data_IF_962480267525
#
_entry.id   IF_962480267525
#
_cell.length_a   1.000
_cell.length_b   1.000
_cell.length_c   1.000
_cell.angle_alpha   90.00
_cell.angle_beta   90.00
_cell.angle_gamma   90.00
#
_symmetry.space_group_name_H-M   'P 1'
#
loop_
_entity.id
_entity.type
_entity.pdbx_description
1 polymer ?
#
# COMPACT_ATOMS: atom_id res chain seq x y z
N UNK A 1 -30.17 -16.36 16.74
CA UNK A 1 -30.07 -14.47 17.01
C UNK A 1 -30.43 -14.20 15.34
N UNK A 2 -31.24 -12.82 15.16
CA UNK A 2 -31.52 -12.74 14.15
C UNK A 2 -30.36 -11.94 13.03
N UNK A 3 -29.89 -12.22 12.05
CA UNK A 3 -29.13 -11.24 11.23
C UNK A 3 -29.89 -9.99 10.89
N UNK A 4 -28.69 -8.51 11.33
CA UNK A 4 -29.30 -7.17 11.36
C UNK A 4 -28.96 -6.49 10.86
N UNK A 5 -29.64 -5.55 10.42
CA UNK A 5 -28.13 -3.96 9.53
C UNK A 5 -29.34 -2.76 10.54
N UNK A 6 -27.76 -2.32 10.55
CA UNK A 6 -28.63 -1.10 10.85
C UNK A 6 -27.63 0.13 9.62
N UNK A 7 -27.84 1.26 10.03
CA UNK A 7 -27.29 2.38 9.16
C UNK A 7 -27.08 3.42 9.96
N UNK A 8 -26.07 3.99 9.32
CA UNK A 8 -25.58 5.25 10.45
C UNK A 8 -25.37 6.40 9.34
N UNK A 9 -26.10 7.43 9.76
CA UNK A 9 -26.27 8.62 9.09
C UNK A 9 -25.74 9.78 9.69
N UNK A 10 -25.34 10.72 9.72
CA UNK A 10 -24.69 12.25 10.45
C UNK A 10 -25.87 12.90 10.20
N UNK A 11 -26.32 13.46 11.09
CA UNK A 11 -27.18 14.78 11.42
C UNK A 11 -26.71 15.30 10.23
N UNK A 12 -27.64 16.22 9.40
CA UNK A 12 -27.14 17.88 8.20
C UNK A 12 -26.01 18.72 8.60
N UNK A 13 -25.97 18.64 9.80
CA UNK A 13 -24.76 19.83 10.77
C UNK A 13 -23.41 19.17 10.12
N UNK A 14 -23.30 17.96 10.47
CA UNK A 14 -22.14 17.11 10.21
C UNK A 14 -21.65 16.40 8.85
N UNK A 15 -22.62 16.44 8.17
CA UNK A 15 -22.59 15.74 6.92
C UNK A 15 -21.09 16.06 5.68
N UNK A 16 -20.14 16.53 6.66
CA UNK A 16 -19.02 17.24 5.71
C UNK A 16 -18.32 16.16 5.01
N UNK A 17 -18.65 14.24 5.05
CA UNK A 17 -17.95 13.64 4.03
C UNK A 17 -19.01 13.52 2.91
N UNK A 18 -20.42 13.65 2.97
CA UNK A 18 -21.48 13.33 2.10
C UNK A 18 -21.26 14.86 0.81
N UNK A 19 -20.68 16.05 1.34
CA UNK A 19 -20.67 17.03 1.29
C UNK A 19 -19.21 17.70 0.17
N UNK A 20 -18.18 16.93 0.69
CA UNK A 20 -16.74 16.67 0.14
C UNK A 20 -17.01 15.27 -0.98
N UNK A 21 -17.22 14.90 -0.98
CA UNK A 21 -18.39 13.48 -1.89
C UNK A 21 -18.69 14.53 -3.13
N UNK A 22 -19.97 15.11 -2.56
CA UNK A 22 -20.70 15.71 -3.51
C UNK A 22 -20.04 16.73 -4.71
N UNK A 23 -19.09 17.45 -3.79
CA UNK A 23 -18.35 18.58 -4.24
C UNK A 23 -17.07 17.84 -5.10
N UNK A 24 -16.58 17.09 -5.06
CA UNK A 24 -15.95 16.17 -5.34
C UNK A 24 -15.95 15.58 -7.10
N UNK A 25 -17.03 14.67 -6.50
CA UNK A 25 -18.10 14.06 -7.66
C UNK A 25 -18.52 15.03 -9.24
N UNK A 26 -19.05 16.20 -8.56
CA UNK A 26 -19.69 17.72 -9.42
C UNK A 26 -18.26 17.98 -9.73
N UNK A 27 -17.02 18.24 -9.33
CA UNK A 27 -15.91 18.59 -9.97
C UNK A 27 -15.09 17.58 -11.10
N UNK A 28 -15.12 16.86 -11.07
CA UNK A 28 -14.01 15.57 -11.59
C UNK A 28 -14.98 14.36 -12.23
N UNK A 29 -16.60 14.63 -12.35
CA UNK A 29 -16.94 14.13 -13.33
C UNK A 29 -18.18 15.28 -14.32
N UNK A 30 -17.83 16.24 -13.64
CA UNK A 30 -18.60 17.41 -14.46
C UNK A 30 -20.49 16.93 -14.13
N UNK A 31 -20.96 16.74 -13.04
CA UNK A 31 -22.29 16.15 -12.57
C UNK A 31 -22.87 17.35 -11.85
N UNK A 32 -24.54 17.60 -11.74
CA UNK A 32 -24.83 18.24 -11.12
C UNK A 32 -25.86 17.85 -9.68
N UNK A 33 -24.66 17.26 -8.58
CA UNK A 33 -25.65 16.49 -7.53
C UNK A 33 -25.70 17.91 -6.36
N UNK A 34 -27.05 18.17 -6.32
CA UNK A 34 -27.44 19.05 -5.27
C UNK A 34 -27.73 18.44 -3.89
N UNK A 35 -27.83 17.06 -3.82
CA UNK A 35 -27.69 16.30 -2.57
C UNK A 35 -27.40 14.73 -2.61
N UNK A 36 -26.45 14.80 -1.75
CA UNK A 36 -25.92 13.25 -1.23
C UNK A 36 -25.83 13.03 0.51
N UNK A 37 -26.86 11.47 0.09
CA UNK A 37 -26.38 11.31 1.73
C UNK A 37 -25.54 10.25 1.45
N UNK A 38 -24.44 9.86 2.78
CA UNK A 38 -23.84 8.85 2.83
C UNK A 38 -24.24 8.22 4.18
N UNK A 39 -24.02 6.96 4.15
CA UNK A 39 -24.49 6.13 5.30
C UNK A 39 -23.75 5.26 5.31
N UNK A 40 -23.04 4.92 6.63
CA UNK A 40 -22.47 3.74 6.96
C UNK A 40 -23.46 2.58 7.38
N UNK A 41 -23.06 1.31 6.76
CA UNK A 41 -23.90 0.65 6.69
C UNK A 41 -23.51 -0.53 7.57
N UNK A 42 -24.06 -1.51 8.78
CA UNK A 42 -23.47 -2.47 8.89
C UNK A 42 -24.11 -3.53 9.33
N UNK A 43 -24.20 -4.78 8.82
CA UNK A 43 -24.49 -6.28 8.57
C UNK A 43 -23.62 -6.73 10.34
N UNK A 44 -25.05 -7.19 10.87
CA UNK A 44 -24.43 -7.81 12.23
C UNK A 44 -25.49 -9.30 12.57
N UNK A 45 -24.17 -9.96 12.65
CA UNK A 45 -24.90 -11.17 13.05
C UNK A 45 -23.75 -11.60 14.63
N UNK A 46 -24.78 -12.51 15.24
CA UNK A 46 -24.99 -13.18 16.17
C UNK A 46 -25.09 -11.74 17.94
N UNK A 47 -25.69 -10.69 17.31
CA UNK A 47 -26.51 -10.24 18.20
C UNK A 47 -27.69 -10.69 18.65
N UNK A 48 -27.95 -10.48 20.33
CA UNK A 48 -29.23 -9.96 20.87
C UNK A 48 -29.52 -8.67 21.06
N UNK A 49 -30.69 -8.99 21.08
CA UNK A 49 -31.75 -7.12 21.12
C UNK A 49 -30.87 -6.22 22.07
N UNK A 50 -30.48 -7.18 23.34
CA UNK A 50 -29.99 -6.32 24.70
C UNK A 50 -28.40 -6.08 23.75
N UNK A 51 -27.80 -6.78 23.49
CA UNK A 51 -26.38 -5.98 22.69
C UNK A 51 -26.08 -5.27 22.21
N UNK A 52 -27.34 -5.12 20.91
CA UNK A 52 -27.45 -4.49 19.92
C UNK A 52 -28.00 -2.63 20.62
N UNK A 53 -28.62 -3.25 21.52
CA UNK A 53 -29.43 -1.66 21.96
C UNK A 53 -28.23 -0.53 22.79
N UNK A 54 -27.13 -1.62 23.67
CA UNK A 54 -26.46 -1.64 23.93
C UNK A 54 -24.94 -0.85 23.55
N UNK A 55 -24.91 -1.35 22.30
CA UNK A 55 -23.85 -0.89 20.90
C UNK A 55 -24.48 0.08 20.30
N UNK A 56 -25.51 0.38 20.01
CA UNK A 56 -25.68 1.14 19.00
C UNK A 56 -25.89 2.91 19.18
N UNK A 57 -24.96 3.60 19.99
CA UNK A 57 -24.72 4.64 20.42
C UNK A 57 -23.09 4.39 21.56
N UNK A 58 -22.70 3.58 21.49
CA UNK A 58 -21.36 3.25 22.36
C UNK A 58 -20.41 2.85 20.96
N UNK A 59 -20.58 2.24 20.19
CA UNK A 59 -19.99 1.74 19.19
C UNK A 59 -19.91 2.14 17.75
N UNK A 60 -21.69 2.09 17.38
CA UNK A 60 -21.92 2.10 16.03
C UNK A 60 -22.03 3.96 15.39
N UNK A 61 -22.73 4.57 16.52
CA UNK A 61 -22.65 6.31 16.68
C UNK A 61 -22.58 7.02 17.46
N UNK A 62 -22.41 7.74 17.18
CA UNK A 62 -22.80 9.03 18.44
C UNK A 62 -23.99 9.65 18.95
N UNK A 63 -24.93 10.06 19.51
CA UNK A 63 -25.64 10.38 20.06
C UNK A 63 -25.65 12.11 19.70
N UNK A 64 -25.36 13.05 19.69
CA UNK A 64 -25.26 13.69 18.74
C UNK A 64 -24.92 14.40 17.62
N UNK A 65 -24.16 13.56 16.99
CA UNK A 65 -23.74 13.95 15.47
C UNK A 65 -24.37 12.55 14.43
N UNK A 66 -25.04 11.90 14.80
CA UNK A 66 -25.25 10.52 14.35
C UNK A 66 -27.10 10.05 14.09
N UNK A 67 -27.64 9.71 13.48
CA UNK A 67 -28.76 8.80 13.52
C UNK A 67 -28.39 7.17 13.01
N UNK A 68 -28.81 6.21 14.11
CA UNK A 68 -28.20 5.19 13.63
C UNK A 68 -29.98 4.30 13.53
N UNK A 69 -30.48 3.90 13.05
CA UNK A 69 -31.76 3.56 12.46
C UNK A 69 -31.49 1.75 11.94
N UNK A 70 -33.09 1.05 11.92
CA UNK A 70 -32.61 -0.36 11.93
C UNK A 70 -33.24 -0.49 10.53
N UNK A 71 -33.70 1.13 9.66
CA UNK A 71 -34.22 1.10 8.06
C UNK A 71 -33.91 2.29 7.28
N UNK A 72 -33.74 2.17 6.45
CA UNK A 72 -33.40 3.75 5.25
C UNK A 72 -34.76 3.40 4.59
N UNK A 73 -34.56 4.71 4.34
CA UNK A 73 -35.74 5.20 3.41
C UNK A 73 -34.84 5.99 2.09
N UNK A 74 -34.55 5.38 1.21
CA UNK A 74 -34.36 5.90 -0.06
C UNK A 74 -34.94 7.01 -0.87
N UNK A 75 -36.57 6.88 -0.60
CA UNK A 75 -37.13 7.78 -1.26
C UNK A 75 -37.24 7.47 -2.74
N UNK A 76 -36.99 6.29 -3.49
CA UNK A 76 -37.12 5.90 -4.64
C UNK A 76 -35.43 6.42 -5.23
N UNK A 77 -35.09 7.56 -4.80
CA UNK A 77 -33.60 7.56 -5.34
C UNK A 77 -32.74 6.87 -5.57
N UNK A 78 -31.60 7.20 -6.71
CA UNK A 78 -30.90 6.45 -7.26
C UNK A 78 -30.32 5.65 -6.00
N UNK A 79 -29.28 4.86 -5.72
CA UNK A 79 -28.12 4.72 -4.56
C UNK A 79 -27.44 3.81 -5.02
N UNK A 80 -26.39 3.73 -4.46
CA UNK A 80 -24.77 2.82 -4.78
C UNK A 80 -24.69 2.38 -3.78
N UNK A 81 -24.45 1.23 -3.11
CA UNK A 81 -23.98 0.33 -1.84
C UNK A 81 -22.26 -0.34 -2.55
N UNK A 82 -21.88 -0.17 -1.58
CA UNK A 82 -20.17 -0.15 -1.88
C UNK A 82 -19.38 -1.15 -0.72
N UNK A 83 -19.21 -2.41 -0.78
CA UNK A 83 -18.40 -3.14 0.00
C UNK A 83 -17.14 -4.15 -0.22
N UNK A 84 -16.32 -3.82 0.58
CA UNK A 84 -14.51 -4.52 0.65
C UNK A 84 -15.13 -6.08 -0.22
N UNK A 85 -13.95 -6.35 -1.25
CA UNK A 85 -14.22 -7.77 -1.62
C UNK A 85 -13.94 -8.43 -0.49
N UNK A 86 -14.57 -9.88 -0.54
CA UNK A 86 -14.02 -11.23 0.43
C UNK A 86 -12.62 -11.24 0.16
N UNK A 87 -11.88 -11.38 1.59
CA UNK A 87 -10.47 -11.61 1.86
C UNK A 87 -9.80 -9.74 1.91
N UNK A 88 -10.60 -9.02 1.83
CA UNK A 88 -9.88 -7.53 1.83
C UNK A 88 -10.10 -7.49 3.40
N UNK A 89 -9.15 -6.52 4.29
CA UNK A 89 -9.69 -6.37 5.62
C UNK A 89 -10.27 -4.71 5.82
N UNK A 90 -11.49 -5.41 6.47
CA UNK A 90 -12.87 -4.56 6.90
C UNK A 90 -12.12 -3.60 8.54
N UNK A 91 -11.30 -3.02 8.31
CA UNK A 91 -11.29 -2.18 9.10
C UNK A 91 -11.80 -1.80 10.32
N UNK A 92 -13.18 -0.94 9.92
CA UNK A 92 -14.39 -0.43 10.40
C UNK A 92 -14.91 -1.42 11.18
N UNK A 93 -15.09 -2.78 10.42
CA UNK A 93 -15.61 -3.86 11.09
C UNK A 93 -15.34 -4.41 12.07
N UNK A 94 -13.33 -4.97 12.11
CA UNK A 94 -12.91 -5.08 13.28
C UNK A 94 -13.02 -4.31 13.94
N UNK A 95 -12.86 -3.35 13.93
CA UNK A 95 -12.59 -2.04 15.26
C UNK A 95 -14.05 -1.62 15.67
N UNK A 96 -15.30 -2.11 15.15
CA UNK A 96 -16.13 -2.27 15.80
C UNK A 96 -16.78 -3.83 16.56
N UNK A 97 -16.11 -5.07 16.11
CA UNK A 97 -16.10 -6.07 17.09
C UNK A 97 -15.06 -6.10 17.93
N UNK A 98 -13.99 -5.15 18.30
CA UNK A 98 -12.94 -4.82 19.13
C UNK A 98 -14.12 -3.97 20.71
N UNK A 99 -15.01 -2.87 19.80
CA UNK A 99 -15.31 -2.24 20.80
C UNK A 99 -16.28 -2.85 21.42
N UNK A 100 -17.34 -4.05 20.38
CA UNK A 100 -18.22 -4.92 21.34
C UNK A 100 -18.00 -5.68 22.28
N UNK A 101 -16.69 -6.13 22.06
CA UNK A 101 -16.08 -6.78 23.19
C UNK A 101 -15.50 -6.34 23.99
N UNK A 102 -15.40 -4.72 24.23
CA UNK A 102 -15.38 -4.00 25.64
C UNK A 102 -16.23 -4.17 26.48
N UNK A 103 -17.19 -4.23 25.73
CA UNK A 103 -19.05 -4.11 26.22
C UNK A 103 -19.44 -5.81 26.74
N UNK A 104 -19.19 -6.48 26.19
CA UNK A 104 -19.44 -8.04 26.38
C UNK A 104 -18.44 -8.63 25.70
N UNK A 105 -17.39 -9.37 26.82
CA UNK A 105 -16.16 -10.20 26.40
C UNK A 105 -16.17 -11.53 26.04
N UNK A 106 -17.88 -12.05 25.88
CA UNK A 106 -18.13 -13.53 25.34
C UNK A 106 -18.62 -12.79 24.38
N UNK A 107 -19.01 -11.99 23.88
CA UNK A 107 -19.64 -11.80 23.16
C UNK A 107 -19.29 -12.61 21.57
N UNK A 108 -20.00 -13.51 20.61
CA UNK A 108 -19.62 -14.72 19.46
C UNK A 108 -20.48 -13.58 18.24
N UNK A 109 -20.13 -12.48 18.08
CA UNK A 109 -20.28 -11.10 17.01
C UNK A 109 -19.51 -11.40 15.25
N UNK A 110 -20.34 -11.13 14.82
CA UNK A 110 -19.67 -10.75 13.12
C UNK A 110 -20.01 -9.78 12.97
N UNK A 111 -19.24 -9.13 12.09
CA UNK A 111 -19.34 -7.26 11.60
C UNK A 111 -19.71 -7.40 10.59
N UNK A 112 -20.05 -6.45 9.16
CA UNK A 112 -19.48 -6.61 8.04
C UNK A 112 -20.02 -4.72 7.76
N UNK A 113 -19.07 -4.31 7.31
CA UNK A 113 -19.97 -2.89 6.36
C UNK A 113 -19.34 -2.29 5.41
N UNK A 114 -20.21 -1.19 5.03
CA UNK A 114 -20.60 -0.85 3.80
C UNK A 114 -20.72 0.18 3.62
N UNK A 115 -20.76 0.76 2.62
CA UNK A 115 -20.91 2.70 2.64
C UNK A 115 -22.27 2.63 1.24
N UNK A 116 -22.75 3.36 1.42
CA UNK A 116 -24.53 3.70 1.13
C UNK A 116 -24.43 5.18 0.43
N UNK A 117 -24.48 5.22 -0.58
CA UNK A 117 -24.74 6.91 -1.33
C UNK A 117 -25.99 6.45 -1.53
N UNK A 118 -26.87 7.38 -1.37
CA UNK A 118 -28.19 8.40 -2.06
C UNK A 118 -28.06 9.36 -2.87
N UNK A 119 -28.11 9.54 -3.89
CA UNK A 119 -28.15 10.60 -5.05
C UNK A 119 -29.37 11.40 -5.50
N UNK A 120 -29.60 12.56 -5.57
CA UNK A 120 -30.73 13.00 -5.72
C UNK A 120 -31.24 12.54 -7.62
N UNK A 121 -32.82 12.80 -8.15
CA UNK A 121 -33.35 12.76 -9.05
C UNK A 121 -32.32 13.52 -10.17
N UNK A 122 -31.12 13.73 -10.51
CA UNK A 122 -30.06 14.27 -11.30
C UNK A 122 -29.35 13.18 -11.85
N UNK A 123 -28.87 11.80 -10.98
CA UNK A 123 -28.50 11.03 -11.54
C UNK A 123 -28.97 9.85 -12.62
N UNK A 124 -28.94 9.96 -13.37
CA UNK A 124 -29.51 8.89 -14.78
C UNK A 124 -28.18 7.33 -14.27
N UNK A 125 -28.87 6.74 -15.17
CA UNK A 125 -27.94 5.71 -15.49
C UNK A 125 -26.41 5.86 -15.90
N UNK A 126 -26.77 6.63 -16.76
CA UNK A 126 -25.22 6.83 -17.53
C UNK A 126 -24.49 7.61 -16.34
N UNK A 127 -24.42 8.52 -15.60
CA UNK A 127 -24.13 9.35 -14.42
C UNK A 127 -23.57 8.38 -13.42
N UNK A 128 -24.91 7.32 -13.40
CA UNK A 128 -24.57 6.36 -12.34
C UNK A 128 -23.19 5.36 -12.33
N UNK A 129 -23.16 5.07 -13.99
CA UNK A 129 -22.12 3.91 -14.30
C UNK A 129 -20.86 4.43 -14.27
N UNK A 130 -20.69 6.06 -14.19
CA UNK A 130 -19.61 6.80 -14.05
C UNK A 130 -19.03 7.09 -12.96
N UNK A 131 -20.22 6.97 -11.55
CA UNK A 131 -19.88 7.30 -10.22
C UNK A 131 -19.33 5.72 -9.90
N UNK A 132 -20.37 4.99 -10.12
CA UNK A 132 -19.60 3.46 -10.08
C UNK A 132 -17.90 3.39 -9.67
N UNK A 133 -17.55 3.52 -11.53
CA UNK A 133 -16.36 3.00 -12.11
C UNK A 133 -15.38 4.53 -11.57
N UNK A 134 -15.85 5.54 -10.65
CA UNK A 134 -15.37 6.40 -10.15
C UNK A 134 -14.98 6.05 -8.01
N UNK A 135 -15.87 5.41 -7.80
CA UNK A 135 -16.50 5.08 -5.95
C UNK A 135 -15.44 3.56 -6.52
N UNK A 136 -15.83 2.60 -6.70
CA UNK A 136 -15.65 1.43 -6.66
C UNK A 136 -13.96 1.34 -7.70
N UNK A 137 -12.96 0.65 -6.53
CA UNK A 137 -11.68 0.12 -7.13
C UNK A 137 -11.94 -1.25 -7.05
N UNK A 138 -11.68 -1.89 -8.27
CA UNK A 138 -12.31 -3.41 -8.47
C UNK A 138 -11.02 -4.27 -8.04
N UNK A 139 -10.27 -3.72 -7.38
CA UNK A 139 -9.11 -4.87 -6.25
C UNK A 139 -9.48 -4.52 -4.86
N UNK A 140 -10.34 -3.66 -4.90
CA UNK A 140 -10.48 -3.34 -3.04
C UNK A 140 -11.98 -4.01 -2.50
N UNK A 141 -12.92 -3.09 -3.97
CA UNK A 141 -14.22 -2.77 -3.62
C UNK A 141 -15.39 -3.18 -4.43
N UNK A 142 -16.51 -3.80 -4.47
CA UNK A 142 -17.64 -3.91 -5.31
C UNK A 142 -18.66 -3.50 -4.91
N UNK A 143 -19.54 -3.63 -5.75
CA UNK A 143 -21.27 -2.65 -5.51
C UNK A 143 -21.76 -4.13 -4.78
N UNK A 144 -22.43 -3.72 -3.61
CA UNK A 144 -22.91 -4.29 -2.78
C UNK A 144 -24.58 -4.31 -2.88
N UNK A 145 -25.28 -5.67 -2.85
CA UNK A 145 -26.45 -5.93 -3.08
C UNK A 145 -27.22 -5.97 -1.59
N UNK A 146 -27.85 -4.90 -1.14
CA UNK A 146 -28.26 -4.65 0.06
C UNK A 146 -29.67 -5.67 0.50
N UNK A 147 -30.45 -6.22 -0.48
CA UNK A 147 -30.71 -6.92 -0.29
C UNK A 147 -30.62 -9.00 0.05
N UNK A 148 -29.50 -8.65 0.28
CA UNK A 148 -28.79 -9.78 0.73
C UNK A 148 -28.01 -9.35 2.13
N UNK A 149 -28.93 -10.65 3.09
CA UNK A 149 -27.75 -10.41 4.46
C UNK A 149 -27.85 -11.39 5.14
N UNK A 150 -26.49 -11.68 4.80
CA UNK A 150 -25.93 -13.40 5.37
C UNK A 150 -23.96 -13.09 5.39
N UNK A 151 -23.72 -13.59 6.83
CA UNK A 151 -22.67 -14.01 6.90
C UNK A 151 -21.72 -14.75 6.20
N UNK A 152 -22.42 -15.55 5.57
CA UNK A 152 -22.00 -16.38 4.41
C UNK A 152 -21.18 -15.80 3.08
N UNK A 153 -19.67 -15.82 3.04
CA UNK A 153 -18.50 -15.31 1.96
C UNK A 153 -19.59 -16.28 1.11
N UNK A 154 -20.40 -16.43 -0.01
CA UNK A 154 -20.73 -17.20 -0.64
C UNK A 154 -19.64 -17.53 -1.78
N UNK A 155 -18.01 -16.84 -1.66
CA UNK A 155 -17.26 -18.16 -2.13
C UNK A 155 -17.37 -19.47 -1.63
N UNK A 156 -18.05 -20.22 -2.98
CA UNK A 156 -17.66 -21.82 -3.06
C UNK A 156 -15.85 -21.91 -3.23
N UNK A 157 -15.28 -21.98 -1.96
CA UNK A 157 -13.46 -22.67 -2.03
C UNK A 157 -13.53 -23.44 -3.40
N UNK A 158 -13.39 -23.04 -4.40
CA UNK A 158 -12.93 -23.67 -5.01
C UNK A 158 -11.88 -24.33 -5.27
N UNK A 159 -11.48 -26.04 -5.69
CA UNK A 159 -10.07 -26.67 -5.72
C UNK A 159 -9.52 -25.27 -6.51
N UNK A 160 -8.02 -25.64 -6.11
CA UNK A 160 -6.96 -25.09 -7.74
C UNK A 160 -7.09 -25.52 -8.47
N UNK A 161 -7.00 -24.87 -10.09
CA UNK A 161 -7.15 -25.36 -11.16
C UNK A 161 -5.12 -25.77 -11.28
N UNK A 162 -5.53 -27.28 -11.57
CA UNK A 162 -4.56 -27.56 -12.49
C UNK A 162 -4.69 -26.94 -13.63
N UNK A 163 -3.12 -26.56 -14.30
CA UNK A 163 -3.06 -26.58 -15.75
C UNK A 163 -2.39 -27.06 -16.56
N UNK A 164 -3.58 -27.91 -17.13
CA UNK A 164 -3.13 -28.97 -18.14
C UNK A 164 -2.45 -28.69 -19.39
N UNK A 165 -1.50 -29.16 -19.50
CA UNK A 165 -0.88 -29.19 -20.77
C UNK A 165 0.13 -28.42 -20.27
N UNK A 166 -0.05 -27.62 -19.13
CA UNK A 166 1.17 -26.39 -19.22
C UNK A 166 2.63 -26.91 -19.73
N UNK A 167 3.33 -27.68 -18.97
CA UNK A 167 4.52 -28.63 -19.66
C UNK A 167 4.59 -29.00 -20.78
N UNK A 168 4.09 -29.24 -21.88
CA UNK A 168 4.01 -29.60 -23.29
C UNK A 168 3.61 -28.25 -24.31
N UNK A 169 3.63 -26.68 -23.59
CA UNK A 169 3.66 -25.71 -23.83
C UNK A 169 5.49 -25.82 -24.98
N UNK A 170 4.29 -25.25 -26.45
CA UNK A 170 5.98 -24.96 -27.33
C UNK A 170 6.41 -23.28 -27.46
N UNK A 171 7.74 -23.64 -28.10
CA UNK A 171 8.35 -22.00 -27.78
C UNK A 171 7.06 -20.95 -28.42
N UNK A 172 6.64 -21.32 -29.46
CA UNK A 172 6.10 -20.45 -30.18
C UNK A 172 4.65 -19.79 -29.53
N UNK A 173 4.23 -20.73 -28.26
CA UNK A 173 2.80 -20.14 -27.66
C UNK A 173 3.34 -19.52 -26.23
N UNK A 174 4.30 -19.40 -25.84
CA UNK A 174 5.21 -18.63 -24.69
C UNK A 174 4.70 -16.96 -24.61
N UNK A 175 5.10 -16.42 -25.35
CA UNK A 175 4.46 -14.90 -25.17
C UNK A 175 3.23 -14.98 -25.61
N UNK A 176 2.68 -15.41 -26.66
CA UNK A 176 0.97 -15.09 -26.44
C UNK A 176 0.28 -15.80 -25.07
N UNK A 177 0.82 -16.76 -23.86
CA UNK A 177 0.46 -17.16 -23.06
C UNK A 177 0.63 -15.81 -22.08
N UNK A 178 1.93 -15.31 -21.74
CA UNK A 178 2.01 -14.38 -20.92
C UNK A 178 1.29 -13.33 -21.40
N UNK A 179 1.23 -12.90 -22.23
CA UNK A 179 0.41 -11.80 -22.90
C UNK A 179 -1.34 -11.66 -22.65
N UNK A 180 -1.83 -13.11 -23.00
CA UNK A 180 -3.31 -13.65 -22.57
C UNK A 180 -3.70 -13.81 -20.68
N UNK A 181 -2.75 -14.58 -20.09
CA UNK A 181 -2.74 -14.60 -18.85
C UNK A 181 -2.30 -13.28 -17.95
N UNK A 182 -1.57 -12.05 -18.64
CA UNK A 182 -1.33 -10.86 -18.16
C UNK A 182 0.21 -10.97 -17.14
N UNK A 183 0.60 -12.00 -17.59
CA UNK A 183 2.25 -12.72 -16.56
C UNK A 183 3.26 -11.26 -16.51
N UNK A 184 3.45 -11.40 -15.32
CA UNK A 184 4.85 -10.31 -15.15
C UNK A 184 5.92 -10.70 -15.97
N UNK A 185 6.28 -12.39 -15.92
CA UNK A 185 7.17 -13.06 -16.77
C UNK A 185 6.95 -12.46 -18.34
N UNK A 186 8.59 -12.55 -18.72
CA UNK A 186 8.54 -12.80 -20.93
C UNK A 186 8.84 -14.02 -20.92
N UNK A 187 8.56 -14.34 -22.31
CA UNK A 187 8.69 -15.56 -22.75
C UNK A 187 9.99 -16.55 -21.96
N UNK A 188 11.17 -15.77 -21.95
CA UNK A 188 12.28 -16.46 -21.55
C UNK A 188 12.20 -16.99 -20.19
N UNK A 189 11.61 -16.10 -19.42
CA UNK A 189 11.17 -16.66 -18.16
C UNK A 189 10.10 -18.08 -17.53
N UNK A 190 9.14 -17.51 -18.70
CA UNK A 190 7.84 -18.79 -18.56
C UNK A 190 8.79 -20.21 -19.28
N UNK A 191 9.74 -20.09 -20.02
CA UNK A 191 10.53 -21.29 -20.82
C UNK A 191 11.04 -21.95 -19.41
N UNK A 192 12.01 -20.82 -18.76
CA UNK A 192 12.30 -22.04 -17.43
C UNK A 192 11.24 -22.47 -16.95
N UNK A 193 10.22 -21.69 -16.70
CA UNK A 193 9.39 -22.49 -15.33
C UNK A 193 8.60 -23.66 -16.57
N UNK A 194 8.49 -24.04 -17.43
CA UNK A 194 7.77 -25.23 -18.28
C UNK A 194 8.89 -25.86 -17.99
N UNK A 195 9.91 -25.91 -18.20
CA UNK A 195 11.27 -26.87 -18.06
C UNK A 195 11.51 -27.03 -16.95
N UNK A 196 10.96 -26.56 -15.83
CA UNK A 196 11.06 -27.22 -14.26
C UNK A 196 9.83 -27.90 -14.11
N UNK A 197 8.27 -27.49 -14.80
CA UNK A 197 7.52 -28.50 -14.72
C UNK A 197 7.24 -29.63 -15.74
N UNK A 198 8.36 -29.68 -17.14
CA UNK A 198 8.52 -30.56 -17.28
C UNK A 198 9.25 -31.83 -16.65
N UNK A 199 10.15 -31.27 -15.87
CA UNK A 199 11.73 -32.21 -14.64
C UNK A 199 10.42 -32.85 -13.62
N UNK A 200 9.66 -32.16 -13.26
CA UNK A 200 9.06 -32.26 -12.20
C UNK A 200 7.55 -33.63 -12.68
N UNK A 201 7.73 -33.62 -14.19
CA UNK A 201 6.90 -34.71 -14.41
C UNK A 201 5.25 -34.05 -14.23
N UNK A 202 5.28 -33.02 -13.78
CA UNK A 202 3.57 -32.57 -13.47
C UNK A 202 3.42 -31.21 -13.92
N UNK A 203 2.31 -30.83 -14.31
CA UNK A 203 1.40 -29.61 -14.86
C UNK A 203 1.28 -28.70 -13.36
N UNK A 204 2.01 -27.34 -13.06
CA UNK A 204 1.47 -26.62 -12.33
C UNK A 204 -0.02 -26.58 -11.72
N UNK A 205 -0.01 -26.16 -10.41
CA UNK A 205 -1.63 -25.65 -10.47
C UNK A 205 -1.57 -23.99 -10.71
N UNK A 206 -2.78 -23.34 -10.56
CA UNK A 206 -2.57 -22.08 -10.85
C UNK A 206 -1.99 -20.89 -10.36
N UNK A 207 -1.91 -21.56 -8.91
CA UNK A 207 -1.37 -20.90 -7.65
C UNK A 207 0.34 -20.80 -7.60
N UNK A 208 0.63 -21.87 -8.09
CA UNK A 208 1.98 -22.17 -8.32
C UNK A 208 2.52 -20.98 -9.62
N UNK A 209 2.16 -21.01 -10.38
CA UNK A 209 2.01 -20.28 -11.36
C UNK A 209 1.65 -19.02 -11.26
N UNK A 210 0.87 -18.62 -10.53
CA UNK A 210 0.84 -17.06 -10.04
C UNK A 210 2.30 -16.52 -9.31
N UNK A 211 2.17 -17.41 -8.14
CA UNK A 211 3.48 -17.15 -7.15
C UNK A 211 4.44 -16.78 -7.66
N UNK A 212 4.75 -17.70 -8.63
CA UNK A 212 6.40 -17.77 -9.45
C UNK A 212 6.48 -16.19 -10.39
N UNK A 213 5.07 -15.99 -11.05
CA UNK A 213 4.95 -14.84 -11.95
C UNK A 213 5.23 -13.70 -11.00
N UNK A 214 4.97 -13.79 -9.69
CA UNK A 214 4.19 -12.90 -8.55
C UNK A 214 6.31 -12.30 -8.55
N UNK A 215 7.10 -13.46 -8.14
CA UNK A 215 8.34 -13.60 -7.93
C UNK A 215 9.02 -12.96 -8.93
N UNK A 216 8.95 -13.18 -10.02
CA UNK A 216 9.40 -12.72 -11.16
C UNK A 216 9.22 -11.29 -11.59
N UNK A 217 8.13 -10.87 -10.97
CA UNK A 217 8.12 -9.35 -11.29
C UNK A 217 9.19 -8.03 -10.46
N UNK A 218 9.35 -7.40 -11.47
CA UNK A 218 10.11 -6.57 -11.47
C UNK A 218 9.72 -5.56 -9.84
N UNK A 219 9.44 -5.85 -8.89
CA UNK A 219 9.01 -5.23 -7.87
C UNK A 219 10.24 -4.68 -7.09
N UNK A 220 9.75 -3.25 -7.18
CA UNK A 220 10.87 -2.06 -6.72
C UNK A 220 12.08 -1.90 -7.97
N UNK A 221 11.88 -2.43 -8.96
CA UNK A 221 12.77 -2.47 -10.39
C UNK A 221 13.97 -3.18 -9.68
N UNK A 222 14.15 -3.97 -9.19
CA UNK A 222 15.35 -5.21 -8.54
C UNK A 222 16.14 -5.20 -9.79
N UNK A 223 15.18 -6.18 -11.17
CA UNK A 223 15.76 -6.34 -12.30
C UNK A 223 16.50 -5.46 -12.80
N UNK A 224 15.57 -4.42 -13.48
CA UNK A 224 16.18 -2.94 -14.22
C UNK A 224 17.35 -2.88 -13.50
N UNK A 225 17.63 -2.51 -11.83
CA UNK A 225 18.99 -2.21 -11.27
C UNK A 225 19.79 -3.20 -11.66
N UNK A 226 19.55 -4.16 -11.52
CA UNK A 226 20.74 -5.09 -11.84
C UNK A 226 20.96 -5.53 -13.21
N UNK A 227 20.28 -4.94 -14.12
CA UNK A 227 20.58 -4.90 -15.31
C UNK A 227 22.39 -4.63 -16.17
N UNK A 228 22.18 -5.16 -17.14
CA UNK A 228 23.70 -5.34 -17.44
C UNK A 228 23.66 -4.25 -18.21
N UNK A 229 25.18 -3.55 -18.07
CA UNK A 229 24.78 -2.56 -19.03
C UNK A 229 26.47 -2.40 -19.96
N UNK A 230 26.28 -2.90 -21.18
CA UNK A 230 27.18 -3.30 -21.85
C UNK A 230 27.75 -1.62 -22.59
N UNK A 231 27.19 -0.94 -22.95
CA UNK A 231 27.63 0.38 -23.77
C UNK A 231 27.01 1.82 -23.19
N UNK A 232 27.70 2.64 -22.75
CA UNK A 232 27.00 3.70 -22.62
C UNK A 232 28.00 5.27 -23.48
N UNK A 233 26.78 5.93 -24.04
CA UNK A 233 26.89 7.10 -25.15
C UNK A 233 26.15 8.28 -24.38
N UNK A 234 27.54 9.40 -24.50
CA UNK A 234 27.28 10.75 -24.16
C UNK A 234 26.64 11.72 -25.58
N UNK A 235 25.59 11.83 -25.08
CA UNK A 235 25.07 12.92 -26.02
C UNK A 235 25.95 14.33 -25.74
N UNK A 236 26.04 15.18 -27.02
CA UNK A 236 26.49 16.29 -27.27
C UNK A 236 25.51 17.39 -26.18
N UNK A 237 25.61 18.06 -24.68
CA UNK A 237 25.18 18.85 -24.12
C UNK A 237 26.86 19.47 -23.09
N UNK A 238 26.18 20.54 -22.47
CA UNK A 238 27.18 21.44 -21.88
C UNK A 238 27.70 20.88 -20.27
N UNK A 239 27.08 19.35 -20.24
CA UNK A 239 27.44 18.46 -19.34
C UNK A 239 28.48 17.31 -19.52
N UNK A 240 29.11 17.26 -20.86
CA UNK A 240 29.54 15.78 -21.64
C UNK A 240 30.33 15.69 -21.13
N UNK A 241 31.44 16.76 -20.85
CA UNK A 241 32.90 16.69 -20.11
C UNK A 241 32.72 16.18 -18.79
N UNK A 242 31.98 17.01 -18.13
CA UNK A 242 31.99 16.40 -16.69
C UNK A 242 31.61 14.96 -16.47
N UNK A 243 30.52 14.50 -17.28
CA UNK A 243 29.84 13.54 -16.95
C UNK A 243 31.06 12.21 -17.86
N UNK A 244 31.53 12.60 -18.83
CA UNK A 244 32.92 11.41 -19.46
C UNK A 244 33.87 11.30 -17.99
N UNK A 245 34.27 12.86 -17.26
CA UNK A 245 35.40 12.86 -15.99
C UNK A 245 34.73 11.60 -14.96
N UNK A 246 33.14 11.75 -15.01
CA UNK A 246 32.85 10.99 -13.52
C UNK A 246 32.74 9.77 -14.29
N UNK A 247 32.72 9.37 -15.14
CA UNK A 247 32.91 8.20 -15.62
C UNK A 247 33.85 7.10 -15.25
N UNK A 248 35.06 8.24 -16.14
CA UNK A 248 36.34 7.49 -15.70
C UNK A 248 36.91 7.29 -14.54
N UNK A 249 36.58 8.59 -13.69
CA UNK A 249 36.26 8.44 -12.28
C UNK A 249 35.73 7.01 -11.45
N UNK A 250 34.80 6.63 -11.99
CA UNK A 250 33.93 5.72 -11.96
C UNK A 250 34.83 4.28 -12.06
N UNK A 251 35.45 4.30 -13.28
CA UNK A 251 36.26 2.92 -13.32
C UNK A 251 37.06 3.02 -13.18
N UNK A 252 38.03 3.82 -12.47
CA UNK A 252 39.30 4.21 -11.72
C UNK A 252 38.79 3.09 -10.55
N UNK A 253 37.84 4.25 -9.74
CA UNK A 253 36.99 3.56 -8.30
C UNK A 253 37.13 1.92 -8.37
N UNK A 254 36.08 1.75 -9.54
CA UNK A 254 35.96 0.25 -9.62
C UNK A 254 37.66 -0.48 -9.51
N UNK A 255 38.47 -0.03 -10.35
CA UNK A 255 39.67 -0.57 -9.90
C UNK A 255 40.07 -0.64 -8.94
N UNK A 256 40.29 0.38 -8.09
CA UNK A 256 40.82 0.61 -6.56
C UNK A 256 40.26 -0.72 -5.85
N UNK A 257 39.03 -0.86 -5.98
CA UNK A 257 38.25 -1.53 -5.55
C UNK A 257 38.23 -3.33 -5.83
N UNK A 258 38.98 -3.45 -6.32
CA UNK A 258 38.75 -4.72 -7.06
C UNK A 258 37.61 -5.11 -7.50
N UNK A 259 36.99 -4.72 -8.33
CA UNK A 259 35.44 -4.70 -8.73
C UNK A 259 35.39 -5.23 -10.61
N UNK A 260 36.47 -4.71 -11.43
CA UNK A 260 36.64 -5.06 -12.70
C UNK A 260 35.80 -5.86 -13.45
N UNK A 261 35.96 -7.16 -12.29
CA UNK A 261 35.24 -8.06 -13.15
C UNK A 261 33.66 -8.29 -12.80
N UNK A 262 33.51 -7.59 -11.73
CA UNK A 262 31.57 -7.13 -12.03
C UNK A 262 31.07 -6.71 -12.97
N UNK A 263 29.38 -6.86 -13.19
CA UNK A 263 28.71 -6.48 -14.54
C UNK A 263 28.78 -5.03 -13.94
N UNK A 264 28.75 -4.13 -14.73
CA UNK A 264 28.34 -2.73 -14.57
C UNK A 264 26.96 -2.87 -14.81
N UNK A 265 26.22 -1.96 -13.85
CA UNK A 265 24.84 -1.80 -13.82
C UNK A 265 24.37 -0.75 -12.91
N UNK A 266 23.08 -0.13 -13.01
CA UNK A 266 22.36 0.95 -12.20
C UNK A 266 22.75 0.75 -10.49
N UNK A 267 22.73 -0.30 -10.04
CA UNK A 267 22.61 -0.53 -9.01
C UNK A 267 24.47 -0.27 -8.19
N UNK A 268 25.28 -0.61 -9.12
CA UNK A 268 26.95 -0.60 -9.15
C UNK A 268 27.09 1.16 -9.46
N UNK A 269 26.39 1.39 -10.22
CA UNK A 269 26.66 3.26 -10.49
C UNK A 269 26.30 3.95 -9.17
N UNK A 270 25.02 3.27 -8.42
CA UNK A 270 24.52 3.87 -7.95
C UNK A 270 24.92 3.86 -6.07
N UNK A 271 25.90 2.63 -6.12
CA UNK A 271 26.82 2.50 -4.42
C UNK A 271 27.91 2.22 -4.82
N UNK A 272 29.08 2.53 -5.28
CA UNK A 272 30.46 2.63 -6.22
C UNK A 272 31.02 3.67 -4.84
N UNK A 273 30.39 4.76 -5.01
CA UNK A 273 31.23 6.37 -4.40
C UNK A 273 30.52 5.63 -2.84
N UNK A 274 29.84 5.52 -2.48
CA UNK A 274 29.64 4.98 -0.20
C UNK A 274 30.33 3.81 -0.42
N UNK A 275 30.84 3.23 -1.24
CA UNK A 275 31.98 1.88 -1.13
C UNK A 275 33.70 2.41 -1.13
N UNK A 276 33.80 3.03 -2.00
CA UNK A 276 34.74 4.19 -2.38
C UNK A 276 35.27 4.91 -0.80
N UNK A 277 34.29 5.77 -0.31
CA UNK A 277 33.76 6.59 0.64
C UNK A 277 34.40 5.55 1.98
N UNK A 278 33.91 4.26 2.22
CA UNK A 278 33.95 3.61 3.28
C UNK A 278 35.39 3.01 3.00
N UNK A 279 36.28 2.40 2.09
CA UNK A 279 37.72 2.14 1.93
C UNK A 279 38.59 3.63 2.46
N UNK A 280 38.01 4.65 2.07
CA UNK A 280 38.83 5.75 2.56
C UNK A 280 38.74 6.62 3.73
N UNK A 281 38.03 5.41 4.78
CA UNK A 281 37.96 5.89 6.23
C UNK A 281 37.07 6.97 6.57
N UNK A 282 36.08 7.31 5.59
CA UNK A 282 35.13 8.22 5.64
C UNK A 282 33.68 7.99 5.85
N UNK A 283 33.57 6.90 6.24
CA UNK A 283 32.41 6.38 7.11
C UNK A 283 32.55 5.72 8.22
N UNK A 284 33.59 5.92 8.75
CA UNK A 284 33.89 5.52 10.34
C UNK A 284 32.67 5.54 11.55
N UNK A 285 31.95 6.55 10.97
CA UNK A 285 30.82 7.06 12.35
C UNK A 285 29.90 6.17 11.67
N UNK A 286 29.64 4.97 10.80
CA UNK A 286 28.65 4.19 10.49
C UNK A 286 28.67 2.67 11.24
N UNK A 287 27.50 2.78 12.12
CA UNK A 287 27.50 1.45 12.59
C UNK A 287 27.76 0.38 12.02
N UNK A 288 28.13 -0.69 12.10
CA UNK A 288 28.79 -1.79 11.89
C UNK A 288 28.08 -3.02 12.75
N UNK A 289 26.33 -3.49 12.21
CA UNK A 289 26.13 -4.98 13.32
C UNK A 289 25.38 -5.59 12.01
N UNK A 290 24.74 -6.71 12.77
CA UNK A 290 23.69 -7.58 11.74
C UNK A 290 22.35 -6.87 11.36
N UNK A 291 21.99 -6.17 11.87
CA UNK A 291 20.72 -5.04 11.49
C UNK A 291 21.02 -3.74 10.53
N UNK A 292 21.15 -4.01 9.54
CA UNK A 292 20.91 -2.89 8.47
C UNK A 292 19.91 -2.73 7.50
N UNK A 293 18.79 -2.98 8.48
CA UNK A 293 17.77 -2.42 7.66
C UNK A 293 17.62 -1.00 7.30
N UNK A 294 18.16 -0.53 8.18
CA UNK A 294 18.33 1.06 8.30
C UNK A 294 19.63 1.70 8.14
N UNK A 295 19.78 2.86 7.73
CA UNK A 295 21.15 3.50 7.53
C UNK A 295 21.16 4.00 9.26
N UNK A 296 22.79 3.95 9.69
CA UNK A 296 23.09 3.83 11.01
C UNK A 296 24.08 4.65 11.24
N UNK A 297 23.92 5.80 11.94
CA UNK A 297 25.54 6.49 12.07
C UNK A 297 25.49 7.07 13.68
N UNK A 298 26.72 6.59 14.16
CA UNK A 298 27.09 7.02 15.81
C UNK A 298 27.24 8.77 15.62
N UNK A 299 26.57 9.90 16.32
CA UNK A 299 26.76 11.50 16.74
C UNK A 299 26.63 11.86 18.16
N UNK A 300 27.22 12.77 18.37
CA UNK A 300 27.73 13.04 19.86
C UNK A 300 26.38 14.43 19.57
N UNK A 301 25.91 14.10 20.81
CA UNK A 301 24.52 15.18 20.66
C UNK A 301 25.00 16.03 22.54
N UNK A 302 24.82 17.20 21.99
CA UNK A 302 24.73 18.14 23.40
C UNK A 302 23.17 18.08 23.86
N UNK A 303 23.14 17.21 25.25
CA UNK A 303 21.56 17.50 26.46
C UNK A 303 21.98 17.70 27.40
N UNK A 304 21.40 19.25 27.49
CA UNK A 304 22.24 20.03 28.95
C UNK A 304 23.14 20.52 29.01
N UNK A 305 24.45 20.31 27.96
CA UNK A 305 25.66 20.53 28.65
C UNK A 305 26.65 19.24 28.65
N UNK A 306 25.74 17.88 28.62
CA UNK A 306 26.28 17.15 28.78
C UNK A 306 26.69 16.43 27.10
N UNK A 307 27.61 16.11 26.65
CA UNK A 307 27.74 15.11 25.39
C UNK A 307 27.26 13.35 25.70
N UNK A 308 26.23 13.13 25.00
CA UNK A 308 25.79 11.76 24.28
C UNK A 308 26.15 10.98 23.34
N UNK A 309 26.27 9.95 23.62
CA UNK A 309 26.42 8.95 22.12
C UNK A 309 25.30 8.65 21.63
N UNK A 310 24.95 8.86 20.81
CA UNK A 310 23.70 8.66 20.30
C UNK A 310 24.03 7.37 18.61
N UNK A 311 22.94 7.03 18.49
CA UNK A 311 22.76 6.43 17.38
C UNK A 311 21.38 7.06 16.33
N UNK A 312 21.98 7.58 15.74
CA UNK A 312 20.69 8.28 14.01
C UNK A 312 20.68 7.54 13.01
N UNK A 313 19.23 7.33 12.92
CA UNK A 313 18.92 6.12 12.29
C UNK A 313 18.37 6.64 10.91
N UNK A 314 17.92 6.57 9.49
CA UNK A 314 17.51 6.94 8.31
C UNK A 314 17.13 5.85 7.58
N UNK A 315 15.74 5.75 7.29
CA UNK A 315 15.19 4.74 6.39
C UNK A 315 14.45 5.38 5.59
N UNK A 316 14.72 4.98 4.19
CA UNK A 316 13.61 5.85 3.46
C UNK A 316 12.94 4.22 2.47
N UNK A 317 11.59 4.19 2.19
CA UNK A 317 11.15 2.80 1.63
C UNK A 317 10.35 3.58 0.15
N UNK A 318 10.54 2.43 -1.15
CA UNK A 318 9.35 2.40 -1.85
C UNK A 318 8.39 1.70 -1.97
N UNK A 319 7.21 2.01 -2.12
CA UNK A 319 6.05 1.52 -2.51
C UNK A 319 5.19 2.24 -3.68
N UNK A 320 5.71 2.22 -4.40
CA UNK A 320 5.51 2.63 -5.77
C UNK A 320 4.31 1.72 -6.34
N UNK A 321 4.34 0.48 -6.79
CA UNK A 321 3.33 -0.39 -7.58
C UNK A 321 2.53 -0.09 -6.46
N UNK A 322 2.31 -0.82 -5.30
CA UNK A 322 0.99 -0.87 -4.38
C UNK A 322 0.41 0.40 -4.32
N UNK A 323 1.01 1.27 -4.39
CA UNK A 323 0.15 3.01 -4.13
C UNK A 323 -0.66 2.94 -5.20
N UNK A 324 -0.20 2.87 -6.47
CA UNK A 324 -0.79 2.79 -7.57
C UNK A 324 -2.11 2.63 -7.91
N UNK A 325 -1.79 0.84 -7.29
CA UNK A 325 -3.50 0.28 -7.45
C UNK A 325 -4.07 0.50 -6.10
N UNK A 326 -3.69 0.28 -5.28
CA UNK A 326 -4.24 0.84 -3.90
C UNK A 326 -3.59 1.51 -3.04
N UNK A 327 -3.98 3.34 -3.28
CA UNK A 327 -3.59 4.23 -3.35
C UNK A 327 -3.20 4.62 -1.54
N UNK A 328 -4.53 3.92 -0.94
CA UNK A 328 -5.01 4.07 0.28
C UNK A 328 -3.83 3.31 1.43
N UNK A 329 -3.72 2.32 1.03
CA UNK A 329 -2.75 1.13 1.54
C UNK A 329 -1.44 0.76 1.26
N UNK A 330 -1.62 1.18 -0.16
CA UNK A 330 -0.10 1.40 -0.37
C UNK A 330 0.97 2.41 0.12
N UNK A 331 0.90 3.84 -0.14
CA UNK A 331 1.01 4.79 1.07
C UNK A 331 1.50 4.31 2.56
N UNK A 332 0.01 4.05 3.03
CA UNK A 332 0.22 3.88 4.32
C UNK A 332 0.96 2.41 4.64
N UNK A 333 1.69 1.52 3.87
CA UNK A 333 2.39 0.50 4.38
C UNK A 333 3.51 0.60 4.00
N UNK A 334 4.03 1.78 2.91
CA UNK A 334 4.93 2.71 2.40
C UNK A 334 5.85 3.08 3.81
N UNK A 335 4.97 4.03 4.64
CA UNK A 335 5.43 5.11 6.16
C UNK A 335 5.88 3.59 6.74
N UNK A 336 4.85 2.91 7.28
CA UNK A 336 4.86 1.70 8.16
C UNK A 336 5.79 1.08 7.57
N UNK A 337 6.15 0.66 6.95
CA UNK A 337 7.72 -0.27 6.39
C UNK A 337 9.09 0.90 6.78
N UNK A 338 9.05 2.64 6.24
CA UNK A 338 9.65 2.99 6.37
C UNK A 338 10.33 3.07 8.74
N UNK A 339 9.08 3.41 9.22
CA UNK A 339 8.99 3.28 10.53
C UNK A 339 9.42 1.92 11.19
N UNK A 340 8.85 0.72 11.20
CA UNK A 340 9.47 -0.70 11.42
C UNK A 340 10.50 -0.59 11.85
N UNK A 341 11.58 -0.29 10.23
CA UNK A 341 12.80 -0.84 10.27
C UNK A 341 14.02 0.07 11.13
N UNK A 342 13.73 1.55 11.24
CA UNK A 342 14.60 1.65 12.92
C UNK A 342 14.09 1.65 13.85
N UNK A 343 13.30 1.01 13.70
CA UNK A 343 12.54 0.78 15.22
C UNK A 343 13.25 -1.10 15.63
N UNK A 344 13.32 -1.71 14.90
CA UNK A 344 13.95 -2.77 14.95
C UNK A 344 15.33 -2.62 14.89
N UNK A 345 15.53 -1.58 14.60
CA UNK A 345 16.42 -1.05 14.66
C UNK A 345 17.20 -0.43 16.39
N UNK A 346 16.27 -0.77 17.12
CA UNK A 346 15.96 -0.06 18.75
C UNK A 346 16.16 1.45 18.59
N UNK A 347 15.76 2.28 17.50
CA UNK A 347 15.22 3.36 17.72
C UNK A 347 14.07 3.66 17.47
N UNK A 348 13.59 5.55 18.25
CA UNK A 348 12.71 5.70 17.99
C UNK A 348 12.41 6.70 16.53
N UNK A 349 11.47 6.70 16.41
CA UNK A 349 11.22 7.47 14.91
C UNK A 349 10.34 8.58 15.32
N UNK A 350 11.43 9.74 15.33
CA UNK A 350 10.35 11.07 15.37
C UNK A 350 9.93 12.30 14.40
N UNK A 351 10.31 11.41 13.36
CA UNK A 351 10.73 12.39 11.94
C UNK A 351 10.10 11.18 10.91
N UNK A 352 9.16 12.07 9.74
CA UNK A 352 8.71 11.53 8.42
C UNK A 352 8.63 12.24 7.41
N UNK A 353 9.00 12.29 6.25
CA UNK A 353 8.83 12.88 4.76
C UNK A 353 8.28 11.84 3.87
N UNK A 354 7.90 12.62 3.16
CA UNK A 354 7.37 11.95 1.84
C UNK A 354 7.74 12.68 0.51
N UNK A 355 8.21 11.93 -0.43
CA UNK A 355 8.38 12.43 -2.06
C UNK A 355 7.46 11.46 -2.78
N UNK A 356 6.95 12.07 -3.72
CA UNK A 356 6.03 11.92 -4.59
C UNK A 356 6.35 12.30 -6.03
N UNK A 357 6.10 11.00 -6.69
CA UNK A 357 5.74 11.85 -8.71
C UNK A 357 4.47 11.11 -8.88
N UNK A 358 4.10 12.04 -9.36
CA UNK A 358 2.29 12.11 -10.00
C UNK A 358 2.24 12.77 -11.44
N UNK A 359 1.42 12.00 -12.41
CA UNK A 359 1.03 12.84 -13.75
C UNK A 359 0.20 14.31 -13.17
N UNK A 360 -0.32 14.67 -14.33
CA UNK A 360 -1.36 15.80 -14.00
C UNK A 360 -2.35 15.44 -13.29
N UNK A 361 -3.11 15.69 -11.96
CA UNK A 361 -4.00 15.71 -10.92
C UNK A 361 -5.29 16.78 -11.86
N UNK A 362 -5.05 17.23 -12.50
CA UNK A 362 -6.35 17.92 -13.26
C UNK A 362 -6.93 17.65 -14.61
N UNK A 363 -6.11 16.52 -15.19
CA UNK A 363 -6.57 15.64 -16.26
C UNK A 363 -8.10 14.98 -15.81
N UNK A 364 -8.87 15.45 -17.00
CA UNK A 364 -9.78 14.80 -16.87
C UNK A 364 -10.18 13.14 -16.69
N UNK A 365 -11.14 12.77 -15.90
CA UNK A 365 -11.00 11.68 -15.75
C UNK A 365 -11.62 10.88 -16.80
N UNK A 366 -12.18 10.95 -17.65
CA UNK A 366 -12.47 10.40 -18.97
C UNK A 366 -11.49 10.15 -19.87
N UNK A 367 -10.20 10.93 -19.50
CA UNK A 367 -8.74 10.82 -20.36
C UNK A 367 -7.72 10.23 -19.49
N UNK A 368 -8.53 8.88 -18.71
CA UNK A 368 -7.47 8.11 -17.45
C UNK A 368 -7.28 7.27 -18.78
N UNK A 369 -5.38 6.68 -18.25
CA UNK A 369 -4.86 5.38 -19.03
C UNK A 369 -5.71 4.22 -18.58
N UNK A 370 -6.35 3.63 -19.83
CA UNK A 370 -6.77 2.00 -19.15
C UNK A 370 -5.93 1.30 -18.24
N UNK A 371 -6.91 0.51 -17.24
CA UNK A 371 -6.06 0.04 -16.55
C UNK A 371 -5.21 1.00 -15.08
N UNK A 372 -5.72 1.99 -15.27
CA UNK A 372 -5.19 2.51 -14.39
C UNK A 372 -6.25 3.62 -13.89
N UNK A 373 -5.81 3.83 -12.11
CA UNK A 373 -6.77 5.05 -11.25
C UNK A 373 -6.47 6.25 -12.08
N UNK A 374 -7.47 7.39 -11.96
CA UNK A 374 -7.40 8.83 -11.89
C UNK A 374 -6.17 9.48 -11.04
N UNK A 375 -5.31 10.01 -11.53
CA UNK A 375 -3.84 10.64 -11.22
C UNK A 375 -4.66 11.47 -9.54
N UNK A 376 -5.64 12.18 -9.95
CA UNK A 376 -6.19 12.83 -8.86
C UNK A 376 -6.34 11.99 -7.51
N UNK A 377 -7.11 10.98 -7.69
CA UNK A 377 -7.67 9.57 -6.78
C UNK A 377 -6.42 9.26 -6.10
N UNK A 378 -5.17 8.97 -6.62
CA UNK A 378 -4.05 7.79 -6.63
C UNK A 378 -3.22 9.49 -5.55
N UNK A 379 -3.60 10.36 -6.31
CA UNK A 379 -2.50 11.25 -5.18
C UNK A 379 -3.41 11.73 -4.20
N UNK A 380 -4.98 11.83 -3.77
CA UNK A 380 -6.20 12.04 -2.89
C UNK A 380 -5.74 11.12 -1.91
N UNK A 381 -6.09 9.83 -2.08
CA UNK A 381 -5.80 8.74 -1.41
C UNK A 381 -4.38 8.09 -1.05
N UNK A 382 -3.77 8.30 -1.72
CA UNK A 382 -1.93 7.93 -1.28
C UNK A 382 -1.81 8.98 0.17
N UNK A 383 -1.90 10.30 0.41
CA UNK A 383 -1.70 11.28 0.51
C UNK A 383 -2.93 11.09 2.00
N UNK A 384 -3.84 10.55 2.38
CA UNK A 384 -4.93 10.06 3.14
C UNK A 384 -4.12 8.90 4.05
N UNK A 385 -3.76 8.15 3.38
CA UNK A 385 -3.17 6.81 3.77
C UNK A 385 -1.75 6.80 4.69
N UNK A 386 -1.76 8.04 3.80
CA UNK A 386 0.06 8.33 4.57
C UNK A 386 -0.12 8.95 5.67
N UNK A 387 -1.05 9.66 5.74
CA UNK A 387 -1.41 10.52 7.19
C UNK A 387 -2.10 10.28 8.28
N UNK A 388 -2.65 8.91 7.77
CA UNK A 388 -3.18 8.13 8.46
C UNK A 388 -2.14 7.27 9.93
N UNK A 389 -1.58 6.52 8.83
CA UNK A 389 -0.57 6.01 9.41
C UNK A 389 0.44 6.43 10.43
N UNK A 390 0.72 7.61 10.20
CA UNK A 390 1.58 8.65 10.82
C UNK A 390 0.68 9.03 12.56
N UNK A 391 -0.82 9.11 11.72
CA UNK A 391 -1.41 9.97 12.92
C UNK A 391 -1.59 8.98 14.03
N UNK A 392 -1.68 7.87 13.48
CA UNK A 392 -2.17 6.58 14.62
C UNK A 392 -1.04 6.21 15.96
N UNK A 393 -0.14 6.44 15.20
CA UNK A 393 1.26 6.91 16.19
C UNK A 393 1.90 8.06 16.86
N UNK A 394 0.95 9.17 16.27
CA UNK A 394 1.37 10.32 17.10
C UNK A 394 2.98 10.88 16.09
N UNK A 395 3.15 10.28 14.74
CA UNK A 395 4.59 10.75 14.08
C UNK A 395 3.97 12.06 13.04
N UNK A 396 4.58 13.04 13.35
CA UNK A 396 4.31 13.81 12.29
C UNK A 396 5.27 13.77 10.54
N UNK A 397 4.67 13.76 9.90
CA UNK A 397 5.63 14.05 8.02
C UNK A 397 5.28 15.70 8.01
N UNK A 398 6.72 15.99 8.47
CA UNK A 398 7.44 17.26 8.91
C UNK A 398 7.88 18.22 7.28
N UNK A 399 7.72 16.93 6.15
CA UNK A 399 8.24 17.51 4.50
C UNK A 399 7.64 16.72 3.69
N UNK A 400 6.75 17.14 2.61
CA UNK A 400 6.24 16.49 1.58
C UNK A 400 6.67 17.26 0.14
N UNK A 401 6.92 16.57 -0.88
CA UNK A 401 7.36 16.68 -2.23
C UNK A 401 6.76 16.23 -2.86
N UNK A 402 6.10 16.93 -3.42
CA UNK A 402 5.11 16.51 -4.64
C UNK A 402 5.77 16.82 -6.55
N UNK A 403 5.92 15.87 -7.08
CA UNK A 403 6.52 16.09 -8.53
C UNK A 403 5.74 16.04 -9.55
N UNK A 404 5.36 16.76 -10.25
CA UNK A 404 4.56 16.25 -11.67
C UNK A 404 5.07 16.04 -12.82
N UNK A 405 5.26 15.15 -13.29
CA UNK A 405 5.59 15.25 -14.63
C UNK A 405 4.50 13.50 -15.53
N UNK A 406 4.56 13.50 -17.01
CA UNK A 406 3.89 12.72 -17.80
C UNK A 406 4.11 11.63 -17.21
N UNK A 407 5.57 11.45 -17.43
CA UNK A 407 6.08 9.98 -17.76
C UNK A 407 5.45 9.26 -16.04
N UNK A 408 5.00 10.23 -14.75
CA UNK A 408 4.54 9.16 -14.25
C UNK A 408 3.24 8.57 -13.70
N UNK A 409 2.36 9.00 -15.46
CA UNK A 409 1.33 8.00 -15.76
C UNK A 409 1.90 6.88 -15.36
N UNK A 410 2.17 6.68 -16.56
CA UNK A 410 2.74 4.97 -16.39
C UNK A 410 3.30 4.08 -14.94
N UNK A 411 4.37 4.79 -14.06
CA UNK A 411 4.44 4.43 -13.05
C UNK A 411 4.16 5.29 -12.16
N UNK A 412 3.90 5.96 -11.08
CA UNK A 412 3.82 6.60 -10.33
C UNK A 412 4.93 6.60 -9.03
N UNK A 413 5.97 7.87 -8.73
CA UNK A 413 6.42 7.49 -7.41
C UNK A 413 5.90 7.61 -5.96
N UNK A 414 6.43 6.66 -5.08
CA UNK A 414 6.00 6.61 -3.86
C UNK A 414 7.28 6.67 -2.93
N UNK A 415 7.93 7.57 -2.39
CA UNK A 415 8.74 7.06 -1.21
C UNK A 415 8.46 7.91 0.05
N UNK A 416 8.91 6.88 1.48
CA UNK A 416 8.34 7.42 2.80
C UNK A 416 10.19 7.75 3.00
N UNK A 417 10.27 8.40 3.78
CA UNK A 417 11.60 8.47 4.71
C UNK A 417 11.55 9.09 6.10
N UNK A 418 12.27 8.33 6.92
CA UNK A 418 12.14 8.81 8.13
C UNK A 418 13.31 8.43 8.94
N UNK A 419 13.47 9.57 9.96
CA UNK A 419 14.32 10.05 10.90
C UNK A 419 14.15 8.74 12.34
N UNK A 420 15.29 8.31 12.99
CA UNK A 420 15.07 7.59 14.49
C UNK A 420 16.24 7.85 15.04
N UNK A 421 16.53 8.03 16.45
CA UNK A 421 17.25 8.16 16.89
C UNK A 421 16.74 7.40 18.61
N UNK A 422 18.26 7.14 19.17
CA UNK A 422 18.56 6.46 20.16
C UNK A 422 19.86 6.67 20.75
N UNK A 423 19.86 6.81 22.41
CA UNK A 423 20.96 6.62 23.07
C UNK A 423 21.54 5.22 22.39
N UNK A 424 23.00 5.20 22.26
CA UNK A 424 23.73 4.05 21.94
C UNK A 424 23.59 2.92 23.18
N UNK A 425 24.16 3.63 24.35
CA UNK A 425 23.57 2.77 25.27
C UNK A 425 22.99 1.96 25.40
N UNK A 426 21.93 2.36 24.96
CA UNK A 426 20.58 1.38 25.23
C UNK A 426 20.09 0.06 24.02
N UNK A 427 20.99 0.75 22.33
CA UNK A 427 20.95 -0.18 21.62
C UNK A 427 21.71 -1.99 22.39
N UNK A 428 20.74 -3.09 21.91
CA UNK A 428 21.02 -4.78 22.21
C UNK A 428 21.53 -5.18 20.94
N UNK A 429 21.88 -5.83 20.67
CA UNK A 429 22.55 -6.19 19.65
C UNK A 429 22.75 -8.10 20.30
N UNK A 430 21.89 -8.53 20.74
CA UNK A 430 21.94 -9.39 21.36
C UNK A 430 21.02 -10.95 20.25
N UNK A 431 21.65 -11.61 19.95
CA UNK A 431 21.10 -13.16 19.63
C UNK A 431 20.54 -13.97 20.20
N UNK A 432 19.30 -14.71 20.08
CA UNK A 432 18.98 -15.50 20.95
C UNK A 432 19.61 -16.67 20.93
N UNK A 433 19.27 -17.47 22.45
CA UNK A 433 20.36 -18.90 22.49
C UNK A 433 19.38 -20.01 22.46
N UNK A 434 19.53 -21.27 22.54
CA UNK A 434 18.79 -22.64 22.78
C UNK A 434 18.30 -22.49 24.01
N UNK A 435 17.07 -22.59 24.46
CA UNK A 435 16.43 -22.19 25.82
C UNK A 435 15.67 -20.94 26.23
N UNK A 436 16.40 -19.91 25.31
CA UNK A 436 15.86 -18.46 25.33
C UNK A 436 13.75 -18.80 25.60
N UNK A 437 12.94 -17.81 26.37
CA UNK A 437 11.58 -18.05 26.11
C UNK A 437 11.23 -16.87 25.11
N UNK A 438 10.41 -16.99 24.11
CA UNK A 438 9.69 -16.49 23.37
C UNK A 438 8.24 -16.33 24.12
N UNK A 439 8.21 -14.54 24.30
CA UNK A 439 6.95 -14.06 25.09
C UNK A 439 6.34 -13.44 23.87
N UNK A 440 4.72 -13.33 23.61
CA UNK A 440 4.17 -12.80 22.73
C UNK A 440 2.88 -12.30 23.64
N UNK A 441 2.75 -11.06 23.45
CA UNK A 441 2.13 -9.98 24.36
C UNK A 441 1.03 -9.21 23.47
N UNK A 442 0.10 -9.22 23.52
CA UNK A 442 -1.01 -8.33 22.66
C UNK A 442 -2.08 -9.57 22.35
N UNK A 443 -3.34 -8.87 21.68
CA UNK A 443 -4.62 -9.72 20.77
C UNK A 443 -4.12 -10.69 19.55
N UNK A 444 -5.41 -11.08 20.00
CA UNK A 444 -5.11 -12.35 17.96
C UNK A 444 -5.36 -11.30 17.04
N UNK A 445 -4.17 -11.34 16.42
CA UNK A 445 -4.46 -10.81 15.10
C UNK A 445 -4.34 -11.65 13.40
N UNK A 446 -5.03 -10.74 12.58
CA UNK A 446 -5.22 -12.09 11.57
C UNK A 446 -6.70 -12.18 11.22
#
# INVERSE_FOLDING_TARGET
MKNRRIFVEKYPRFQVEAETLRHELNTNLGLNIEQLRFINVYDLFGFSDELLEKSRYSVFGEVVTDSVTDECDFGGKPALAVEFLPGQFDQRAASAVDCVHLIDPKAEVKIKSSRLYIFDDSIDSQAMARIEKYLINAVESRKKNLEILSDLESAEVKPVAVLEGFREMREEELAAYCKTNGLAMNADDLREVVNYFREEGRDPMETELRILDTYWSDHCRHTTFTTEIEEITLDESFMKEEMASSLDLMRKIRKELGREEKSLCLMELATIGARYLKKMGKLDDMEQSEENNACSIFVNVDVDGQMERWLLQFKNETHTHPTEIEPFGGASTCLGGAIRDPLSGRSYVYQAMRVTGAGDIYKPVDETMEGKLPQRIISTKAAAGYSSYGNQIGLATTHVREVYHPDYVAKRLEVGAVVGAVKAENVRRESPTPGDVVLLLGGRTG
#
